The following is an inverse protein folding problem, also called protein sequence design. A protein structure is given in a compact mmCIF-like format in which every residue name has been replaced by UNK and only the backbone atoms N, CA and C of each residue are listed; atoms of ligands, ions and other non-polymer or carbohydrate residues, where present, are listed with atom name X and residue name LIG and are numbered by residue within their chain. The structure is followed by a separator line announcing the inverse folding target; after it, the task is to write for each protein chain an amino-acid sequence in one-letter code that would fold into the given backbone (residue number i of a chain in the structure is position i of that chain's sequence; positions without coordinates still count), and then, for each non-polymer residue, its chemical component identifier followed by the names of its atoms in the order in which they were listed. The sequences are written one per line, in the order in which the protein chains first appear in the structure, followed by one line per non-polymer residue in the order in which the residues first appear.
data_IF_724995394650
#
_entry.id   IF_724995394650
#
_cell.length_a   1.000
_cell.length_b   1.000
_cell.length_c   1.000
_cell.angle_alpha   90.00
_cell.angle_beta   90.00
_cell.angle_gamma   90.00
#
_symmetry.space_group_name_H-M   'P 1'
#
loop_
_entity.id
_entity.type
_entity.pdbx_description
1 polymer ?
#
# COMPACT_ATOMS: atom_id res chain seq x y z
N UNK A 1 -2.59 8.66 3.30
CA UNK A 1 -3.59 7.49 3.75
C UNK A 1 -2.42 6.42 2.95
N UNK A 2 -2.54 6.28 1.39
CA UNK A 2 -1.94 5.21 0.78
C UNK A 2 -0.58 5.38 0.99
N UNK A 3 0.20 6.40 0.91
CA UNK A 3 1.59 6.67 1.30
C UNK A 3 2.14 5.86 2.49
N UNK A 4 1.34 5.79 3.66
CA UNK A 4 1.74 5.17 4.84
C UNK A 4 1.39 4.13 4.57
N UNK A 5 0.27 2.96 3.60
CA UNK A 5 0.36 1.99 3.67
C UNK A 5 1.50 1.00 2.35
N UNK A 6 2.00 1.82 2.16
CA UNK A 6 2.80 1.72 0.69
C UNK A 6 4.19 2.09 1.87
N UNK A 7 4.34 3.04 2.55
CA UNK A 7 5.77 2.80 3.23
C UNK A 7 5.51 1.59 4.45
N UNK A 8 4.44 0.92 4.92
CA UNK A 8 4.20 -0.15 5.49
C UNK A 8 4.52 -1.35 4.86
N UNK A 9 4.44 -1.73 3.35
CA UNK A 9 4.30 -2.50 2.80
C UNK A 9 5.94 -2.57 2.39
N UNK A 10 6.68 -1.87 2.11
CA UNK A 10 8.16 -1.12 1.49
C UNK A 10 9.01 -2.00 2.51
N UNK A 11 8.77 -1.26 4.10
CA UNK A 11 9.37 -1.68 5.09
C UNK A 11 9.18 -2.81 5.87
N UNK A 12 8.76 -3.70 5.27
CA UNK A 12 8.25 -5.51 5.35
C UNK A 12 9.52 -6.30 4.38
N UNK A 13 10.21 -6.83 5.55
CA UNK A 13 11.02 -7.95 4.87
C UNK A 13 10.46 -9.22 4.07
N UNK A 14 9.70 -9.12 4.13
CA UNK A 14 8.47 -10.06 3.05
C UNK A 14 7.28 -9.83 2.73
N UNK A 15 6.04 -10.75 3.03
CA UNK A 15 4.32 -11.24 2.75
C UNK A 15 3.87 -10.31 4.27
N UNK A 16 3.20 -9.37 4.49
CA UNK A 16 2.61 -9.16 5.51
C UNK A 16 1.12 -9.02 5.34
N UNK A 17 0.47 -9.55 6.21
CA UNK A 17 -1.10 -9.66 6.28
C UNK A 17 -1.64 -7.72 6.50
N UNK A 18 -2.80 -7.80 6.21
CA UNK A 18 -3.42 -6.40 6.29
C UNK A 18 -3.62 -6.40 8.12
N UNK A 19 -3.82 -7.37 9.04
CA UNK A 19 -3.93 -7.07 10.14
C UNK A 19 -2.35 -6.18 10.77
N UNK A 20 -1.25 -6.77 10.32
CA UNK A 20 -0.14 -6.77 10.56
C UNK A 20 0.42 -4.89 9.83
N UNK A 21 -0.48 -4.77 8.27
CA UNK A 21 -0.40 -3.46 7.80
C UNK A 21 -1.00 -2.23 9.27
N UNK A 22 -2.68 -2.45 9.62
CA UNK A 22 -3.58 -2.30 10.26
C UNK A 22 -2.41 -1.71 11.89
N UNK A 23 -1.67 -2.56 12.22
CA UNK A 23 -0.80 -2.95 13.35
C UNK A 23 0.19 -1.48 13.08
N UNK A 24 1.13 -1.68 12.04
CA UNK A 24 2.15 -0.64 12.06
C UNK A 24 1.63 0.68 11.82
N UNK A 25 0.55 0.68 11.13
CA UNK A 25 0.12 2.32 10.99
C UNK A 25 -0.18 2.99 12.08
N UNK A 26 -1.21 1.90 13.41
CA UNK A 26 -1.40 2.44 14.32
C UNK A 26 -0.19 2.61 15.35
N UNK A 27 0.89 1.62 15.27
CA UNK A 27 1.79 2.19 16.13
C UNK A 27 2.92 3.30 15.32
N UNK A 28 2.35 3.77 13.91
CA UNK A 28 2.96 5.23 13.39
C UNK A 28 1.93 6.18 13.87
N UNK A 29 1.00 6.04 14.42
CA UNK A 29 -0.17 7.30 14.71
C UNK A 29 -1.19 7.35 13.87
N UNK A 30 -1.13 6.44 12.80
CA UNK A 30 -2.14 6.65 11.82
C UNK A 30 -3.28 5.97 12.17
N UNK A 31 -4.24 6.46 12.49
CA UNK A 31 -5.83 5.59 12.54
C UNK A 31 -6.17 4.91 10.81
N UNK A 32 -6.71 4.25 10.73
CA UNK A 32 -7.36 4.02 9.88
C UNK A 32 -8.54 2.91 9.98
N UNK A 33 -9.25 2.28 8.60
CA UNK A 33 -10.74 1.57 8.79
C UNK A 33 -9.95 0.27 7.98
N UNK A 34 -10.33 -0.89 8.18
CA UNK A 34 -10.28 -2.05 7.57
C UNK A 34 -10.64 -2.04 6.22
N UNK A 35 -12.15 -1.20 5.84
CA UNK A 35 -12.36 -0.82 4.53
C UNK A 35 -11.61 0.18 3.79
N UNK A 36 -11.22 1.33 4.41
CA UNK A 36 -9.72 2.25 3.96
C UNK A 36 -8.77 1.54 3.77
N UNK A 37 -8.39 0.86 4.29
CA UNK A 37 -7.15 -0.35 3.60
C UNK A 37 -7.24 -0.70 2.49
N UNK A 38 -8.30 -1.71 2.48
CA UNK A 38 -8.63 -2.03 1.56
C UNK A 38 -8.96 -1.48 -0.04
N UNK A 39 -9.14 -0.14 0.20
CA UNK A 39 -9.59 0.72 -0.62
C UNK A 39 -8.28 0.99 -1.65
N UNK A 40 -7.02 1.40 -0.33
CA UNK A 40 -5.99 1.37 -0.69
C UNK A 40 -5.17 0.63 -1.47
N UNK A 41 -5.20 -0.66 -0.85
CA UNK A 41 -4.85 -1.92 -1.68
C UNK A 41 -5.20 -2.16 -2.66
N UNK A 42 -6.65 -2.22 -3.08
CA UNK A 42 -7.29 -2.12 -4.17
C UNK A 42 -6.32 -1.15 -5.42
N UNK A 43 -6.63 0.07 -4.99
CA UNK A 43 -5.43 0.78 -5.93
C UNK A 43 -4.21 0.26 -5.92
N UNK A 44 -3.34 0.27 -4.99
CA UNK A 44 -2.29 -0.31 -5.21
C UNK A 44 -2.31 -1.70 -6.02
N UNK A 45 -3.09 -2.62 -5.76
CA UNK A 45 -3.06 -3.91 -6.79
C UNK A 45 -3.41 -3.18 -8.30
N UNK A 46 -4.11 -2.53 -8.58
CA UNK A 46 -4.94 -2.16 -9.77
C UNK A 46 -3.45 -1.48 -9.98
N UNK A 47 -2.70 -0.83 -9.86
CA UNK A 47 -1.28 0.18 -9.91
C UNK A 47 -0.33 -0.70 -10.07
N UNK A 48 -0.39 -2.11 -9.84
CA UNK A 48 0.82 -2.95 -10.12
C UNK A 48 1.95 -3.33 -9.04
N UNK A 49 1.45 -2.47 -7.99
CA UNK A 49 2.67 -1.94 -7.03
C UNK A 49 2.66 -2.98 -5.36
N UNK A 50 1.45 -3.56 -5.49
CA UNK A 50 1.23 -4.34 -4.48
C UNK A 50 0.54 -5.80 -5.41
N UNK A 51 1.23 -6.97 -4.63
CA UNK A 51 1.08 -8.31 -5.54
C UNK A 51 0.05 -8.66 -3.94
N UNK A 52 -0.99 -9.74 -4.05
CA UNK A 52 -1.44 -10.66 -2.85
C UNK A 52 -1.24 -11.95 -3.67
N UNK A 53 -0.67 -13.01 -2.68
CA UNK A 53 -0.43 -14.24 -1.98
C UNK A 53 -0.83 -14.66 -1.22
N UNK A 54 -0.42 -16.23 -1.36
CA UNK A 54 -0.95 -16.51 -0.40
C UNK A 54 -0.26 -16.46 1.22
N UNK A 55 0.62 -15.83 1.38
CA UNK A 55 1.15 -15.67 2.38
C UNK A 55 0.72 -13.96 2.86
N UNK A 56 0.02 -13.28 1.98
CA UNK A 56 0.00 -12.14 2.55
C UNK A 56 0.45 -10.86 0.91
N UNK A 57 0.58 -9.60 1.42
CA UNK A 57 0.89 -8.56 0.27
C UNK A 57 2.16 -8.77 0.48
N UNK A 58 2.78 -8.51 -0.53
CA UNK A 58 3.87 -8.18 -0.89
C UNK A 58 3.87 -6.80 -1.86
N UNK A 59 5.12 -6.03 -1.70
CA UNK A 59 5.49 -4.98 -2.14
C UNK A 59 6.47 -5.30 -3.44
N UNK A 60 5.68 -4.68 -4.61
CA UNK A 60 6.25 -4.88 -5.84
C UNK A 60 7.45 -3.93 -6.08
N UNK A 61 8.23 -3.98 -6.10
CA UNK A 61 9.58 -2.54 -6.40
C UNK A 61 9.63 -2.11 -7.62
N UNK A 62 8.89 -2.60 -8.39
CA UNK A 62 8.73 -1.96 -10.27
C UNK A 62 7.28 -1.74 -10.47
N UNK A 63 7.18 -0.41 -10.08
CA UNK A 63 6.59 0.33 -10.31
C UNK A 63 6.19 0.95 -12.10
N UNK A 64 5.54 0.32 -12.73
CA UNK A 64 5.06 0.62 -13.94
C UNK A 64 5.27 2.52 -13.59
N UNK A 65 6.23 3.38 -14.67
CA UNK A 65 6.74 4.65 -14.71
C UNK A 65 5.91 5.60 -14.79
N UNK A 66 4.50 5.21 -15.38
CA UNK A 66 3.55 6.09 -16.03
C UNK A 66 2.92 6.47 -14.25
N UNK A 67 2.74 5.56 -13.41
CA UNK A 67 2.32 5.34 -12.10
C UNK A 67 2.99 6.34 -10.97
N UNK A 68 4.42 6.59 -11.20
CA UNK A 68 4.87 7.18 -10.65
C UNK A 68 4.72 8.64 -11.40
N UNK A 69 4.36 8.77 -12.37
CA UNK A 69 4.31 10.30 -12.92
C UNK A 69 3.08 10.96 -12.43
N UNK A 70 1.65 9.81 -12.23
CA UNK A 70 0.80 10.25 -11.82
C UNK A 70 0.40 10.12 -10.49
N UNK A 71 1.38 9.93 -9.39
CA UNK A 71 1.03 10.43 -8.42
C UNK A 71 2.18 11.63 -8.14
N UNK A 72 3.15 11.77 -8.59
CA UNK A 72 4.15 12.85 -8.61
C UNK A 72 3.14 14.53 -9.14
N UNK A 73 2.25 14.26 -9.78
CA UNK A 73 1.33 15.14 -10.47
C UNK A 73 0.05 15.28 -9.68
N UNK A 74 -0.05 14.42 -8.86
CA UNK A 74 -1.34 14.88 -7.54
C UNK A 74 -2.50 14.26 -8.52
N UNK A 75 -3.82 14.70 -7.60
CA UNK A 75 -4.98 14.41 -8.89
C UNK A 75 -5.35 15.97 -8.97
N UNK A 76 -4.94 15.90 -10.59
CA UNK A 76 -5.88 17.03 -11.35
C UNK A 76 -7.27 16.61 -11.34
N UNK A 77 -7.78 17.18 -10.68
CA UNK A 77 -9.03 17.50 -10.56
C UNK A 77 -9.18 19.30 -11.45
#
# INVERSE_FOLDING_TARGET
MIEYVLGALQKSEGPISRNQVLATLARWGHSTTRPSLNAALAFLGDEGMVAEGSKGLIWVPEASSQLLEAIRKGPHL
#
